data_IF_145287098938
#
_entry.id   IF_145287098938
#
_cell.length_a   1.000
_cell.length_b   1.000
_cell.length_c   1.000
_cell.angle_alpha   90.00
_cell.angle_beta   90.00
_cell.angle_gamma   90.00
#
_symmetry.space_group_name_H-M   'P 1'
#
loop_
_entity.id
_entity.type
_entity.pdbx_description
1 polymer ?
#
# COMPACT_ATOMS: atom_id res chain seq x y z
N UNK A 1 -23.19 20.11 -9.98
CA UNK A 1 -21.74 19.32 -9.89
C UNK A 1 -21.80 17.99 -10.35
N UNK A 2 -22.59 16.90 -9.67
CA UNK A 2 -22.86 15.67 -10.18
C UNK A 2 -23.71 15.44 -11.05
N UNK A 3 -25.06 15.86 -10.83
CA UNK A 3 -25.76 16.52 -12.01
C UNK A 3 -25.26 16.97 -13.64
N UNK A 4 -24.51 17.83 -13.39
CA UNK A 4 -23.56 18.25 -14.91
C UNK A 4 -22.88 17.38 -15.41
N UNK A 5 -22.41 16.44 -14.60
CA UNK A 5 -21.75 15.06 -15.27
C UNK A 5 -22.59 14.46 -16.15
N UNK A 6 -23.66 14.08 -15.00
CA UNK A 6 -24.62 13.22 -15.81
C UNK A 6 -25.76 13.65 -16.84
N UNK A 7 -25.76 14.71 -17.06
CA UNK A 7 -26.49 15.19 -18.20
C UNK A 7 -25.32 16.07 -19.07
N UNK A 8 -24.09 15.51 -18.95
CA UNK A 8 -23.21 15.35 -20.16
C UNK A 8 -22.81 17.18 -20.27
N UNK A 9 -23.07 18.35 -19.24
CA UNK A 9 -22.35 19.71 -19.87
C UNK A 9 -21.27 19.53 -19.04
N UNK A 10 -20.68 19.09 -18.32
CA UNK A 10 -19.08 18.86 -18.30
C UNK A 10 -18.65 17.37 -18.60
N UNK A 11 -17.48 17.49 -19.18
CA UNK A 11 -16.82 16.58 -19.55
C UNK A 11 -15.77 15.44 -19.14
N UNK A 12 -15.04 16.06 -18.13
CA UNK A 12 -14.15 15.81 -17.03
C UNK A 12 -14.28 16.07 -15.97
N UNK A 13 -14.13 14.88 -15.15
CA UNK A 13 -14.09 14.44 -13.20
C UNK A 13 -12.45 14.92 -12.99
N UNK A 14 -12.59 15.42 -11.82
CA UNK A 14 -10.90 15.43 -11.88
C UNK A 14 -10.77 14.91 -10.32
N UNK A 15 -9.63 14.30 -10.02
CA UNK A 15 -9.10 13.45 -9.29
C UNK A 15 -9.65 13.03 -7.65
N UNK A 16 -10.24 14.51 -7.48
CA UNK A 16 -10.76 14.50 -6.01
C UNK A 16 -12.27 14.04 -6.22
N UNK A 17 -13.42 14.48 -7.28
CA UNK A 17 -14.31 13.90 -7.51
C UNK A 17 -14.25 12.59 -7.59
N UNK A 18 -12.96 11.77 -8.65
CA UNK A 18 -13.33 10.70 -8.84
C UNK A 18 -13.27 9.80 -7.54
N UNK A 19 -12.39 10.31 -6.27
CA UNK A 19 -12.58 9.59 -5.00
C UNK A 19 -13.60 9.68 -4.45
N UNK A 20 -14.04 10.80 -4.01
CA UNK A 20 -15.76 11.08 -3.51
C UNK A 20 -16.51 10.28 -4.30
N UNK A 21 -16.71 9.94 -5.29
CA UNK A 21 -17.81 9.87 -6.27
C UNK A 21 -17.15 7.80 -5.76
N UNK A 22 -16.30 6.80 -5.67
CA UNK A 22 -16.17 5.98 -5.37
C UNK A 22 -16.29 5.56 -4.19
N UNK A 23 -16.20 6.71 -3.17
CA UNK A 23 -16.67 6.65 -1.60
C UNK A 23 -18.24 6.41 -1.65
N UNK A 24 -19.29 7.73 -2.73
CA UNK A 24 -20.57 7.23 -2.45
C UNK A 24 -20.59 6.12 -2.97
N UNK A 25 -20.03 5.53 -4.04
CA UNK A 25 -20.61 4.11 -4.72
C UNK A 25 -20.25 2.92 -4.07
N UNK A 26 -19.78 2.93 -2.65
CA UNK A 26 -18.80 2.32 -1.94
C UNK A 26 -17.72 0.91 -2.86
N UNK A 27 -16.83 2.03 -3.96
CA UNK A 27 -16.13 1.28 -4.43
C UNK A 27 -14.63 1.87 -4.07
N UNK A 28 -13.41 1.46 -4.85
CA UNK A 28 -12.44 1.87 -5.29
C UNK A 28 -12.12 2.89 -6.12
N UNK A 29 -11.29 4.03 -6.53
CA UNK A 29 -11.03 4.37 -7.18
C UNK A 29 -10.67 4.12 -8.73
N UNK A 30 -10.07 2.99 -9.07
CA UNK A 30 -9.35 2.34 -9.54
C UNK A 30 -10.41 1.39 -10.58
N UNK A 31 -11.29 1.21 -9.60
CA UNK A 31 -12.53 0.79 -10.65
C UNK A 31 -13.41 1.44 -11.68
N UNK A 32 -13.08 2.63 -10.99
CA UNK A 32 -14.07 3.87 -11.90
C UNK A 32 -13.13 4.39 -13.16
N UNK A 33 -11.72 4.23 -12.68
CA UNK A 33 -11.21 4.63 -14.08
C UNK A 33 -10.78 3.20 -14.84
N UNK A 34 -11.08 2.16 -14.25
CA UNK A 34 -10.88 0.33 -14.79
C UNK A 34 -11.47 -0.40 -14.44
N UNK A 35 -13.30 0.07 -15.51
CA UNK A 35 -14.46 -0.92 -14.77
C UNK A 35 -14.55 -1.88 -15.94
N UNK A 36 -14.57 -3.37 -15.21
CA UNK A 36 -15.07 -4.33 -15.32
C UNK A 36 -15.99 -4.01 -17.17
N UNK A 37 -15.40 -5.45 -18.13
CA UNK A 37 -14.63 -6.29 -17.58
C UNK A 37 -13.24 -6.43 -17.60
N UNK A 38 -12.25 -7.43 -17.21
CA UNK A 38 -11.14 -7.16 -16.96
C UNK A 38 -10.14 -8.40 -17.82
N UNK A 39 -10.57 -8.64 -18.46
CA UNK A 39 -9.92 -9.76 -19.58
C UNK A 39 -10.16 -9.06 -20.77
N UNK A 40 -9.94 -8.07 -21.01
CA UNK A 40 -9.77 -7.04 -22.51
C UNK A 40 -8.49 -6.58 -22.83
N UNK A 41 -8.27 -6.29 -23.79
CA UNK A 41 -6.87 -5.74 -23.63
C UNK A 41 -7.23 -4.56 -24.16
N UNK A 42 -5.93 -3.36 -23.24
CA UNK A 42 -6.35 -1.83 -23.73
C UNK A 42 -4.98 -1.23 -23.99
N UNK A 43 -5.07 -0.26 -24.17
CA UNK A 43 -3.99 0.29 -24.63
C UNK A 43 -3.76 1.59 -23.03
N UNK A 44 -2.59 1.22 -22.10
CA UNK A 44 -2.45 1.73 -20.33
C UNK A 44 -1.95 3.48 -21.32
N UNK A 45 -0.81 3.23 -21.84
CA UNK A 45 -0.56 4.54 -22.32
C UNK A 45 -0.70 4.14 -24.73
N UNK A 46 -0.71 5.37 -25.20
CA UNK A 46 -0.45 5.12 -26.70
C UNK A 46 0.34 4.22 -26.89
N UNK A 47 -0.47 3.08 -27.50
CA UNK A 47 0.93 1.89 -28.57
C UNK A 47 1.58 0.65 -27.64
N UNK A 48 1.17 0.53 -26.18
CA UNK A 48 1.31 -0.21 -25.35
C UNK A 48 -0.28 -1.10 -24.90
N UNK A 49 -0.10 -2.21 -25.67
CA UNK A 49 -1.37 -3.02 -25.21
C UNK A 49 -1.39 -3.55 -23.88
N UNK A 50 -2.09 -3.87 -23.12
CA UNK A 50 -2.02 -4.65 -21.90
C UNK A 50 -3.22 -5.09 -21.59
N UNK A 51 -3.12 -6.05 -21.24
CA UNK A 51 -4.29 -6.56 -20.41
C UNK A 51 -5.15 -5.37 -19.13
N UNK A 52 -6.34 -5.36 -19.28
CA UNK A 52 -7.01 -4.10 -18.34
C UNK A 52 -6.47 -4.98 -16.81
N UNK A 53 -6.86 -5.74 -16.74
CA UNK A 53 -6.57 -6.72 -15.37
C UNK A 53 -4.88 -5.95 -14.65
N UNK A 54 -3.76 -6.12 -15.77
CA UNK A 54 -2.22 -5.66 -15.05
C UNK A 54 -2.30 -4.09 -15.28
N UNK A 55 -2.90 -3.09 -15.81
CA UNK A 55 -3.20 -1.98 -15.83
C UNK A 55 -4.37 -1.45 -14.18
N UNK A 56 -4.99 -1.93 -13.78
CA UNK A 56 -5.26 -2.32 -12.72
C UNK A 56 -4.31 -2.42 -11.30
N UNK A 57 -3.82 -4.05 -11.46
CA UNK A 57 -2.46 -3.83 -10.60
C UNK A 57 -1.37 -3.43 -10.51
N UNK A 58 -0.98 -2.80 -11.58
CA UNK A 58 0.79 -1.65 -11.26
C UNK A 58 0.17 -0.58 -10.99
N UNK A 59 -1.37 0.26 -11.43
CA UNK A 59 -1.89 1.33 -10.33
C UNK A 59 -1.73 1.11 -8.37
N UNK A 60 -2.04 -0.22 -8.45
CA UNK A 60 -1.99 -0.56 -6.88
C UNK A 60 -0.40 -0.94 -6.49
N UNK A 61 0.53 -0.55 -7.08
CA UNK A 61 2.14 -1.12 -6.62
C UNK A 61 2.31 -2.71 -6.13
N UNK A 62 1.04 -3.73 -6.58
CA UNK A 62 1.05 -4.79 -6.65
C UNK A 62 2.56 -5.84 -7.35
N UNK A 63 2.84 -5.39 -8.67
CA UNK A 63 3.23 -5.78 -9.88
C UNK A 63 3.78 -4.82 -10.50
N UNK A 64 5.16 -4.69 -10.52
CA UNK A 64 6.11 -3.97 -11.69
C UNK A 64 5.61 -4.16 -13.34
N UNK A 65 4.53 -4.89 -13.77
CA UNK A 65 3.82 -5.27 -15.39
C UNK A 65 4.25 -4.15 -16.20
N UNK A 66 4.27 -3.05 -15.89
CA UNK A 66 3.96 -2.02 -17.04
C UNK A 66 5.42 -2.14 -17.17
N UNK A 67 5.18 -2.10 -18.87
CA UNK A 67 6.29 -1.83 -19.36
C UNK A 67 6.50 -0.85 -19.96
N UNK A 68 6.17 0.27 -19.40
CA UNK A 68 6.10 1.24 -19.89
C UNK A 68 6.29 2.83 -19.42
N UNK A 69 7.16 2.37 -18.18
CA UNK A 69 7.86 3.55 -17.48
C UNK A 69 8.81 3.37 -18.53
N UNK A 70 9.36 4.79 -19.02
CA UNK A 70 10.59 4.91 -19.84
C UNK A 70 11.82 4.59 -19.24
N UNK A 71 11.85 4.68 -17.70
CA UNK A 71 13.15 3.83 -16.84
C UNK A 71 12.50 3.27 -15.95
N UNK A 72 12.57 1.91 -15.73
CA UNK A 72 12.46 1.49 -14.56
C UNK A 72 13.16 1.47 -13.45
N UNK A 73 14.41 2.05 -13.55
CA UNK A 73 15.00 2.85 -12.33
C UNK A 73 14.81 4.10 -11.93
N UNK A 74 14.22 5.00 -12.85
CA UNK A 74 13.68 6.29 -12.49
C UNK A 74 12.33 5.66 -11.43
N UNK A 75 11.68 5.19 -11.91
CA UNK A 75 10.09 4.54 -11.41
C UNK A 75 10.50 4.31 -10.17
N UNK A 76 11.82 2.94 -9.88
CA UNK A 76 12.39 2.43 -8.64
C UNK A 76 12.42 3.80 -7.96
N UNK A 77 13.65 4.80 -8.24
CA UNK A 77 14.16 6.00 -7.29
C UNK A 77 12.82 6.74 -6.94
N UNK A 78 11.81 7.30 -7.97
CA UNK A 78 10.41 7.91 -7.69
C UNK A 78 9.42 7.54 -6.36
N UNK A 79 9.36 5.78 -6.63
CA UNK A 79 8.50 4.90 -5.88
C UNK A 79 9.12 4.86 -4.15
N UNK A 80 10.72 5.15 -4.18
CA UNK A 80 11.12 4.58 -2.99
C UNK A 80 10.76 5.18 -1.54
N UNK A 81 10.50 6.32 -1.64
CA UNK A 81 9.82 6.88 -0.31
C UNK A 81 8.79 6.16 -0.44
N UNK A 82 7.45 5.89 -0.97
CA UNK A 82 6.37 5.31 -1.07
C UNK A 82 6.58 3.80 -0.70
N UNK A 83 7.68 2.85 -0.83
CA UNK A 83 7.73 1.84 0.21
C UNK A 83 8.35 1.61 0.89
N UNK A 84 9.76 3.24 0.88
CA UNK A 84 10.26 2.75 2.82
C UNK A 84 8.75 3.55 3.55
N UNK A 85 8.00 3.98 3.33
CA UNK A 85 6.28 4.12 4.25
C UNK A 85 6.27 3.15 4.11
N UNK A 86 5.80 2.18 3.33
CA UNK A 86 4.78 1.05 3.31
C UNK A 86 5.45 -0.36 4.24
N UNK A 87 6.97 -0.08 4.28
CA UNK A 87 8.30 -0.94 4.99
C UNK A 87 7.74 -0.61 6.31
N UNK A 88 8.10 0.47 6.52
CA UNK A 88 7.95 1.07 8.13
C UNK A 88 6.60 0.76 8.52
N UNK A 89 5.53 0.99 7.92
CA UNK A 89 4.22 0.30 8.63
C UNK A 89 3.67 -0.62 8.05
N UNK A 90 4.46 -1.56 7.66
CA UNK A 90 4.43 -3.49 7.41
C UNK A 90 5.10 -3.41 8.76
N UNK A 91 6.33 -3.00 9.51
CA UNK A 91 7.23 -3.16 10.60
C UNK A 91 6.44 -2.54 11.94
N UNK A 92 5.60 -1.43 12.17
CA UNK A 92 4.93 -0.85 12.91
C UNK A 92 3.50 -1.86 12.68
N UNK A 93 3.08 -2.41 12.31
CA UNK A 93 1.98 -3.58 12.35
C UNK A 93 2.59 -4.62 12.89
N UNK A 94 4.10 -5.30 12.22
CA UNK A 94 4.56 -6.30 13.14
C UNK A 94 4.74 -6.23 14.75
N UNK A 95 5.62 -5.12 14.74
CA UNK A 95 5.65 -4.40 16.13
C UNK A 95 4.22 -4.28 16.99
N UNK A 96 3.05 -3.76 16.98
CA UNK A 96 1.86 -3.71 17.66
C UNK A 96 1.48 -5.41 17.65
N UNK A 97 1.77 -6.58 16.91
CA UNK A 97 1.22 -7.90 16.96
C UNK A 97 2.32 -8.36 17.82
N UNK A 98 3.48 -8.06 18.01
CA UNK A 98 4.23 -8.77 18.53
C UNK A 98 3.92 -8.27 20.53
N UNK A 99 3.59 -6.87 20.55
CA UNK A 99 3.48 -6.66 21.97
C UNK A 99 2.12 -6.73 22.38
N UNK A 100 1.02 -7.26 21.61
CA UNK A 100 -0.29 -8.08 21.89
C UNK A 100 0.13 -9.44 22.36
N UNK A 101 1.09 -10.00 21.69
CA UNK A 101 1.59 -11.35 21.87
C UNK A 101 2.29 -11.33 23.17
N UNK A 102 3.45 -10.23 23.63
CA UNK A 102 4.21 -9.97 24.71
C UNK A 102 2.74 -9.76 25.95
N UNK A 103 1.84 -8.85 25.75
CA UNK A 103 0.89 -8.74 26.61
C UNK A 103 0.40 -9.76 27.17
N UNK A 104 -0.27 -10.62 25.91
CA UNK A 104 -1.28 -11.83 26.26
C UNK A 104 -0.29 -13.34 26.89
N UNK A 105 0.91 -13.52 26.79
CA UNK A 105 2.01 -14.04 27.52
C UNK A 105 2.08 -13.35 28.75
N UNK A 106 1.92 -12.15 29.63
CA UNK A 106 2.09 -12.09 30.62
C UNK A 106 0.86 -12.36 31.48
N UNK A 107 -0.32 -13.00 30.96
CA UNK A 107 -1.46 -13.37 31.39
C UNK A 107 -1.32 -14.70 31.11
N UNK A 108 -0.35 -15.64 31.53
CA UNK A 108 -0.39 -17.29 31.23
C UNK A 108 -0.26 -17.41 32.59
N UNK A 109 -0.97 -18.69 32.89
CA UNK A 109 -0.92 -18.91 34.78
C UNK A 109 0.55 -19.90 35.01
N UNK A 110 0.77 -20.72 33.77
CA UNK A 110 2.13 -21.47 34.01
C UNK A 110 3.54 -20.84 33.97
N UNK A 111 3.97 -20.34 35.50
CA UNK A 111 5.54 -19.37 35.62
C UNK A 111 6.51 -19.65 34.38
N UNK A 112 6.65 -21.02 34.14
CA UNK A 112 7.36 -21.44 33.16
C UNK A 112 7.78 -21.06 31.86
N UNK A 113 6.14 -21.35 31.38
CA UNK A 113 5.56 -21.35 30.02
C UNK A 113 5.90 -19.93 29.67
N UNK A 114 5.15 -18.58 30.50
CA UNK A 114 5.24 -17.35 30.93
C UNK A 114 6.67 -16.94 30.54
N UNK A 115 7.35 -17.07 31.18
CA UNK A 115 8.67 -16.60 30.88
C UNK A 115 9.20 -16.65 29.60
N UNK A 116 9.36 -17.91 29.52
CA UNK A 116 9.31 -18.78 27.99
C UNK A 116 8.97 -17.91 26.92
N UNK A 117 7.39 -17.62 27.06
CA UNK A 117 6.92 -16.96 25.91
C UNK A 117 7.35 -15.27 26.24
N UNK A 118 7.62 -14.76 27.11
CA UNK A 118 7.93 -13.40 27.22
C UNK A 118 8.96 -13.11 26.78
N UNK A 119 10.19 -13.81 27.03
CA UNK A 119 11.36 -13.84 27.00
C UNK A 119 11.21 -13.82 24.85
N UNK A 120 10.83 -14.67 24.51
CA UNK A 120 10.53 -14.77 22.91
C UNK A 120 9.94 -13.83 22.56
N UNK A 121 9.15 -12.94 22.93
CA UNK A 121 8.41 -12.16 22.37
C UNK A 121 9.28 -10.93 22.56
N UNK A 122 9.55 -11.05 23.81
CA UNK A 122 10.62 -9.57 23.80
C UNK A 122 11.61 -9.53 22.71
N UNK A 123 12.04 -10.55 22.58
CA UNK A 123 12.75 -10.41 21.48
C UNK A 123 12.83 -10.12 20.27
N UNK A 124 11.52 -10.96 19.48
CA UNK A 124 10.49 -10.01 18.75
C UNK A 124 9.94 -8.43 18.61
N UNK A 125 9.70 -8.16 19.59
CA UNK A 125 9.49 -6.54 19.94
C UNK A 125 11.14 -5.97 19.82
N UNK A 126 11.92 -5.95 20.08
CA UNK A 126 13.33 -5.26 19.95
C UNK A 126 14.16 -5.62 18.69
N UNK A 127 13.54 -6.04 17.85
CA UNK A 127 13.97 -6.89 16.59
C UNK A 127 13.27 -5.50 15.68
N UNK A 128 12.02 -5.38 16.15
CA UNK A 128 11.30 -4.64 15.08
C UNK A 128 11.12 -3.32 15.68
N UNK A 129 11.86 -3.09 17.13
CA UNK A 129 12.24 -1.36 17.39
C UNK A 129 13.34 -1.15 16.25
N UNK A 130 14.25 -1.99 17.17
CA UNK A 130 15.49 -1.67 15.89
C UNK A 130 15.79 -1.53 14.65
N UNK A 131 14.85 -2.21 13.78
CA UNK A 131 14.81 -2.18 12.75
C UNK A 131 13.50 -0.69 12.19
N UNK A 132 12.80 -0.55 12.97
CA UNK A 132 12.39 0.47 12.85
C UNK A 132 12.78 1.73 13.08
N UNK A 133 13.80 1.91 13.57
CA UNK A 133 14.88 2.81 14.21
C UNK A 133 15.67 2.78 13.19
N UNK A 134 16.42 2.44 12.82
CA UNK A 134 17.33 2.30 11.15
C UNK A 134 16.35 2.87 10.11
N UNK A 135 15.43 2.33 9.82
CA UNK A 135 14.77 2.77 8.52
C UNK A 135 14.20 4.30 9.10
N UNK A 136 13.75 4.79 9.80
CA UNK A 136 13.38 6.18 9.78
C UNK A 136 14.59 6.61 9.54
N UNK A 137 15.80 6.67 10.53
CA UNK A 137 16.78 6.97 10.74
C UNK A 137 17.71 7.12 9.39
N UNK A 138 17.15 6.06 8.15
CA UNK A 138 17.75 6.40 7.15
C UNK A 138 16.93 7.12 5.95
N UNK A 139 15.64 7.33 6.04
CA UNK A 139 14.57 7.77 5.43
C UNK A 139 14.58 9.50 5.67
N UNK A 140 15.10 10.00 7.22
CA UNK A 140 15.36 11.27 7.43
C UNK A 140 16.08 11.80 7.37
N UNK A 141 17.60 11.01 6.71
CA UNK A 141 19.06 11.42 6.02
C UNK A 141 18.75 11.46 4.50
N UNK A 142 17.86 10.39 3.95
CA UNK A 142 17.64 10.26 2.57
C UNK A 142 16.48 11.69 1.97
N UNK A 143 15.94 12.27 3.18
CA UNK A 143 14.71 12.96 2.79
C UNK A 143 14.95 14.86 3.24
N UNK A 144 16.60 15.07 3.34
CA UNK A 144 16.91 16.28 3.58
C UNK A 144 17.46 16.99 2.15
#
# INVERSE_FOLDING_TARGET
MISDLELGRRRYVTTAEVTVLAYALNTRPIALLFPPPYDEQIDIVPGLPALKLAAVEDFCDNHPTVTGLSSPVDAEQNLHPLRVARLIAEWEAKRRDALIRLQSAKKEEDPSVREALEQRYRVEVDWAEQTLEAMKESRDRDGG
#
